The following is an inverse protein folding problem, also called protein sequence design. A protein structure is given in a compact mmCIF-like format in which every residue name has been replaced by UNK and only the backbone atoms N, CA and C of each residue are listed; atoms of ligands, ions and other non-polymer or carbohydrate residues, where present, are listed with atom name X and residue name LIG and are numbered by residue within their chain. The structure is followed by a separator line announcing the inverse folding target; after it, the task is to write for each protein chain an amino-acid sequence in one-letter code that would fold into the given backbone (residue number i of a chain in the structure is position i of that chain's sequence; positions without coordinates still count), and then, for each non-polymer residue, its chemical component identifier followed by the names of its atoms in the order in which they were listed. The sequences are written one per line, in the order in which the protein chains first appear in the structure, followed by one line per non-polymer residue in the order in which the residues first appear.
data_IF_148258010937
#
_entry.id   IF_148258010937
#
_cell.length_a   1.000
_cell.length_b   1.000
_cell.length_c   1.000
_cell.angle_alpha   90.00
_cell.angle_beta   90.00
_cell.angle_gamma   90.00
#
_symmetry.space_group_name_H-M   'P 1'
#
loop_
_entity.id
_entity.type
_entity.pdbx_description
1 polymer ?
#
# COMPACT_ATOMS: atom_id res chain seq x y z
N UNK A 1 46.26 15.01 -42.09
CA UNK A 1 45.31 15.28 -41.20
C UNK A 1 44.26 14.27 -40.11
N UNK A 2 45.13 14.77 -38.81
CA UNK A 2 44.49 13.54 -38.03
C UNK A 2 43.02 14.00 -37.54
N UNK A 3 41.98 13.36 -37.90
CA UNK A 3 40.68 13.89 -36.83
C UNK A 3 40.81 13.17 -35.59
N UNK A 4 40.22 14.56 -34.74
CA UNK A 4 40.29 14.21 -33.48
C UNK A 4 38.89 13.82 -33.43
N UNK A 5 38.50 12.32 -32.77
CA UNK A 5 36.82 12.15 -31.97
C UNK A 5 37.04 12.64 -30.88
N UNK A 6 36.22 13.75 -31.12
CA UNK A 6 35.51 14.48 -29.33
C UNK A 6 34.20 13.44 -29.14
N UNK A 7 34.96 12.46 -27.92
CA UNK A 7 33.70 11.56 -27.00
C UNK A 7 33.20 12.55 -26.59
N UNK A 8 31.82 12.79 -27.01
CA UNK A 8 30.64 13.67 -26.10
C UNK A 8 30.13 12.32 -25.49
N UNK A 9 30.78 12.23 -23.66
CA UNK A 9 30.09 11.55 -22.45
C UNK A 9 28.65 12.13 -22.76
N UNK A 10 27.78 11.56 -22.60
CA UNK A 10 26.33 11.52 -22.13
C UNK A 10 26.41 11.06 -20.91
N UNK A 11 26.51 12.25 -19.58
CA UNK A 11 25.85 12.15 -17.89
C UNK A 11 24.75 11.63 -17.87
N UNK A 12 24.54 10.32 -17.72
CA UNK A 12 23.38 9.91 -16.88
C UNK A 12 23.10 10.79 -16.31
N UNK A 13 22.21 11.39 -16.00
CA UNK A 13 21.61 11.72 -14.81
C UNK A 13 21.71 10.54 -13.58
N UNK A 14 21.54 11.34 -12.02
CA UNK A 14 21.16 10.52 -11.09
C UNK A 14 20.12 10.25 -11.23
N UNK A 15 19.90 8.39 -10.79
CA UNK A 15 18.85 8.44 -10.45
C UNK A 15 18.01 8.72 -9.27
N UNK A 16 17.51 9.78 -9.46
CA UNK A 16 16.84 10.74 -8.09
C UNK A 16 16.13 9.62 -7.37
N UNK A 17 16.44 9.70 -6.31
CA UNK A 17 15.17 8.94 -5.24
C UNK A 17 13.79 9.63 -5.46
N UNK A 18 13.01 8.92 -5.50
CA UNK A 18 11.21 9.01 -5.45
C UNK A 18 10.37 8.42 -4.23
N UNK A 19 9.51 9.29 -3.91
CA UNK A 19 8.84 8.32 -2.73
C UNK A 19 7.33 8.38 -3.48
N UNK A 20 7.00 6.94 -3.89
CA UNK A 20 6.12 6.74 -4.43
C UNK A 20 5.13 6.26 -3.84
N UNK A 21 3.77 6.59 -4.02
CA UNK A 21 2.18 5.87 -3.38
C UNK A 21 1.66 5.13 -3.82
N UNK A 22 0.96 4.26 -3.46
CA UNK A 22 -0.05 2.79 -3.74
C UNK A 22 -0.84 2.57 -2.48
N UNK A 23 -2.00 2.51 -3.73
CA UNK A 23 -2.80 3.01 -4.68
C UNK A 23 -2.72 5.08 -4.72
N UNK A 24 -2.74 5.65 -5.99
CA UNK A 24 -2.92 6.72 -6.03
C UNK A 24 -4.27 7.51 -6.09
N UNK A 25 -5.13 6.38 -5.68
CA UNK A 25 -6.65 6.98 -5.48
C UNK A 25 -7.17 5.90 -4.55
N UNK A 26 -8.06 6.98 -3.56
CA UNK A 26 -8.99 5.81 -2.37
C UNK A 26 -10.62 6.80 -2.86
N UNK A 27 -11.22 6.38 -2.42
CA UNK A 27 -13.03 6.31 -2.39
C UNK A 27 -13.14 7.23 -1.17
N UNK A 28 -13.67 8.55 -1.27
CA UNK A 28 -14.12 9.17 -0.08
C UNK A 28 -15.29 8.36 0.98
N UNK A 29 -15.06 8.59 2.54
CA UNK A 29 -15.53 7.85 3.29
C UNK A 29 -15.48 6.17 3.54
N UNK A 30 -14.54 5.99 2.45
CA UNK A 30 -14.18 4.35 3.07
C UNK A 30 -12.86 4.32 3.70
N UNK A 31 -12.39 3.23 3.87
CA UNK A 31 -10.93 3.06 4.19
C UNK A 31 -10.12 2.62 3.16
N UNK A 32 -8.83 2.77 3.26
CA UNK A 32 -7.49 2.84 2.29
C UNK A 32 -6.56 1.88 3.34
N UNK A 33 -5.39 0.95 2.29
CA UNK A 33 -4.00 0.65 2.95
C UNK A 33 -3.62 1.26 1.87
N UNK A 34 -2.58 2.55 1.72
CA UNK A 34 -1.74 3.14 1.13
C UNK A 34 -0.11 2.43 1.61
N UNK A 35 0.65 2.08 0.36
CA UNK A 35 2.03 1.63 0.49
C UNK A 35 3.20 3.00 0.03
N UNK A 36 3.77 3.68 0.68
CA UNK A 36 4.89 4.40 0.45
C UNK A 36 6.34 3.70 0.18
N UNK A 37 6.90 4.08 -0.85
CA UNK A 37 8.08 3.15 -1.27
C UNK A 37 9.20 4.69 -1.28
N UNK A 38 10.05 4.74 -0.47
CA UNK A 38 11.15 5.39 -0.64
C UNK A 38 12.17 4.56 -1.13
N UNK A 39 12.71 5.33 -1.97
CA UNK A 39 13.76 4.34 -3.06
C UNK A 39 15.36 5.26 -2.44
N UNK A 40 16.18 4.35 -2.60
CA UNK A 40 17.60 4.70 -1.86
C UNK A 40 18.00 5.06 -3.31
N UNK A 41 19.34 6.39 -2.90
CA UNK A 41 19.84 7.23 -3.88
C UNK A 41 21.26 7.37 -3.66
N UNK A 42 21.79 7.06 -1.91
CA UNK A 42 22.98 7.40 -1.88
C UNK A 42 24.08 5.63 -1.99
N UNK A 43 24.69 5.86 -2.48
CA UNK A 43 25.99 4.58 -2.91
C UNK A 43 26.45 4.29 -1.42
N UNK A 44 26.66 4.92 -0.68
CA UNK A 44 27.87 4.92 0.54
C UNK A 44 26.75 5.19 1.89
N UNK A 45 25.54 5.75 2.00
CA UNK A 45 24.34 5.98 3.11
C UNK A 45 23.65 5.19 3.10
N UNK A 46 22.45 4.75 3.60
CA UNK A 46 21.05 3.94 4.02
C UNK A 46 20.38 5.33 4.81
N UNK A 47 18.81 4.22 4.10
CA UNK A 47 17.60 5.04 4.84
C UNK A 47 17.56 4.72 6.38
N UNK A 48 17.67 5.43 7.31
CA UNK A 48 17.79 4.95 9.02
C UNK A 48 16.37 5.55 9.35
N UNK A 49 15.73 6.66 8.84
CA UNK A 49 14.55 6.90 9.57
C UNK A 49 13.28 7.24 8.10
N UNK A 50 11.87 7.21 8.35
CA UNK A 50 10.80 7.75 7.36
C UNK A 50 10.13 8.45 8.23
N UNK A 51 9.72 9.46 8.44
CA UNK A 51 8.25 10.35 8.70
C UNK A 51 7.36 11.02 7.50
N UNK A 52 6.26 10.10 8.09
CA UNK A 52 4.80 10.60 7.33
C UNK A 52 4.37 11.40 7.78
N UNK A 53 4.25 12.38 7.05
CA UNK A 53 3.40 13.51 8.05
C UNK A 53 1.99 13.78 7.84
N UNK A 54 0.99 13.71 8.43
CA UNK A 54 -0.51 13.29 7.70
C UNK A 54 -0.77 14.80 7.48
N UNK A 55 -2.07 15.09 6.53
CA UNK A 55 -2.13 16.23 5.88
C UNK A 55 -3.12 16.93 7.24
N UNK A 56 -2.45 18.36 7.62
CA UNK A 56 -3.32 19.04 8.65
C UNK A 56 -4.79 19.42 8.10
N UNK A 57 -5.12 19.41 7.22
CA UNK A 57 -6.23 19.98 6.17
C UNK A 57 -7.61 18.91 6.16
N UNK A 58 -6.98 17.76 6.36
CA UNK A 58 -7.43 16.53 5.61
C UNK A 58 -7.30 15.58 6.62
N UNK A 59 -7.61 15.78 7.95
CA UNK A 59 -7.51 15.12 9.10
C UNK A 59 -8.00 13.41 8.92
N UNK A 60 -7.65 12.60 9.31
CA UNK A 60 -8.13 10.71 9.00
C UNK A 60 -8.65 10.10 10.58
N UNK A 61 -9.32 9.88 10.95
CA UNK A 61 -10.30 9.87 12.43
C UNK A 61 -9.13 8.29 12.73
N UNK A 62 -8.90 7.58 11.72
CA UNK A 62 -8.39 6.16 12.15
C UNK A 62 -7.12 5.91 11.53
N UNK A 63 -5.93 5.92 12.05
CA UNK A 63 -4.59 5.58 11.39
C UNK A 63 -3.88 4.77 11.35
N UNK A 64 -3.46 3.70 11.37
CA UNK A 64 -2.72 2.10 11.72
C UNK A 64 -1.44 1.63 10.63
N UNK A 65 -0.09 2.30 11.74
CA UNK A 65 0.82 1.49 10.45
C UNK A 65 0.89 0.05 10.90
N UNK A 66 1.29 -0.98 9.62
CA UNK A 66 1.05 -1.88 9.87
C UNK A 66 2.71 -2.90 9.67
N UNK A 67 3.04 -3.51 10.15
CA UNK A 67 4.19 -4.16 10.59
C UNK A 67 5.09 -4.38 9.01
N UNK A 68 6.13 -4.28 9.08
CA UNK A 68 7.39 -3.83 7.92
C UNK A 68 8.86 -4.57 8.74
N UNK A 69 9.13 -5.66 8.23
CA UNK A 69 9.98 -6.17 8.79
C UNK A 69 11.57 -5.18 8.64
N UNK A 70 12.39 -4.87 9.88
CA UNK A 70 13.66 -4.11 10.22
C UNK A 70 12.88 -2.88 10.33
N UNK A 71 11.88 -2.37 10.18
CA UNK A 71 10.91 -0.97 10.40
C UNK A 71 9.93 -1.03 11.76
N UNK A 72 10.41 0.04 12.59
CA UNK A 72 9.92 -0.02 13.65
C UNK A 72 9.04 1.70 14.01
N UNK A 73 7.39 1.96 14.05
CA UNK A 73 6.69 2.68 14.10
C UNK A 73 6.58 3.95 15.33
N UNK A 74 6.48 4.94 14.73
CA UNK A 74 5.93 5.53 16.69
C UNK A 74 5.04 6.59 15.55
N UNK A 75 3.68 6.44 16.64
CA UNK A 75 2.96 7.81 15.86
C UNK A 75 2.79 8.68 17.20
N UNK A 76 3.08 9.89 16.61
CA UNK A 76 2.65 11.57 17.10
C UNK A 76 0.96 11.62 17.09
N UNK A 77 -0.16 11.54 17.83
CA UNK A 77 -0.93 12.45 17.53
C UNK A 77 -1.26 14.00 18.00
N UNK A 78 -2.20 14.23 17.33
CA UNK A 78 -2.57 15.40 17.16
C UNK A 78 -4.10 15.62 17.64
N UNK A 79 -4.35 17.07 18.19
CA UNK A 79 -6.01 17.29 18.35
C UNK A 79 -6.69 17.70 16.88
N UNK A 80 -7.70 17.58 16.93
CA UNK A 80 -8.48 18.27 15.68
C UNK A 80 -9.45 19.35 16.18
N UNK A 81 -10.08 20.17 15.69
CA UNK A 81 -11.16 21.20 16.38
C UNK A 81 -12.21 20.64 16.13
N UNK A 82 -12.92 19.14 15.14
CA UNK A 82 -14.12 18.99 15.06
C UNK A 82 -14.31 17.82 15.73
N UNK A 83 -14.67 16.82 15.90
CA UNK A 83 -15.14 15.76 16.60
C UNK A 83 -15.21 14.91 14.78
N UNK A 84 -14.35 14.00 14.89
CA UNK A 84 -14.43 12.71 13.61
C UNK A 84 -15.35 11.64 14.01
N UNK A 85 -16.08 11.15 12.86
CA UNK A 85 -16.50 10.05 13.38
C UNK A 85 -15.37 9.02 12.73
N UNK A 86 -15.27 7.96 13.76
CA UNK A 86 -14.08 7.04 13.63
C UNK A 86 -15.03 5.81 13.10
N UNK A 87 -14.49 4.38 12.08
CA UNK A 87 -15.27 2.92 12.25
C UNK A 87 -15.21 2.41 13.01
N UNK A 88 -14.19 2.21 13.89
CA UNK A 88 -14.31 1.31 15.36
C UNK A 88 -14.53 2.02 16.24
N UNK A 89 -13.94 3.55 16.94
CA UNK A 89 -14.06 3.86 17.55
C UNK A 89 -14.82 5.18 18.27
N UNK A 90 -15.96 4.93 16.82
CA UNK A 90 -17.34 5.79 16.85
C UNK A 90 -16.44 7.41 16.81
N UNK A 91 -16.48 7.89 18.24
CA UNK A 91 -16.29 9.60 18.00
C UNK A 91 -14.97 9.83 18.73
N UNK A 92 -13.60 10.43 17.93
CA UNK A 92 -12.64 10.97 17.95
C UNK A 92 -12.28 12.36 17.88
N UNK A 93 -10.94 13.14 19.02
CA UNK A 93 -11.10 14.57 19.04
C UNK A 93 -9.28 14.54 18.66
N UNK A 94 -8.62 13.23 18.90
CA UNK A 94 -7.02 13.11 18.54
C UNK A 94 -7.04 12.01 17.60
N UNK A 95 -6.12 12.55 16.52
CA UNK A 95 -5.76 12.09 14.94
C UNK A 95 -4.47 11.62 14.76
N UNK A 96 -4.07 10.85 14.65
CA UNK A 96 -2.19 11.00 14.04
C UNK A 96 -1.92 11.83 13.34
N UNK A 97 -0.69 12.56 13.64
CA UNK A 97 -0.50 13.51 13.54
C UNK A 97 0.97 13.42 12.46
N UNK A 98 1.66 12.45 12.61
CA UNK A 98 3.02 11.76 12.06
C UNK A 98 3.43 10.32 12.74
N UNK A 99 3.84 9.39 11.82
CA UNK A 99 4.55 8.20 11.92
C UNK A 99 5.86 8.15 11.34
N UNK A 100 6.30 7.93 12.64
CA UNK A 100 8.27 7.85 12.47
C UNK A 100 8.51 6.69 12.30
N UNK A 101 8.93 5.76 10.94
CA UNK A 101 9.60 4.69 11.01
C UNK A 101 11.25 4.79 11.07
N UNK A 102 11.61 3.56 12.10
CA UNK A 102 12.95 3.79 12.60
C UNK A 102 13.52 2.52 12.05
N UNK A 103 14.71 2.34 11.21
CA UNK A 103 15.51 1.13 10.68
C UNK A 103 15.72 0.54 12.01
N UNK A 104 15.90 -1.16 11.98
CA UNK A 104 16.77 -1.32 13.09
C UNK A 104 18.24 -1.82 12.99
N UNK A 105 18.61 -1.50 12.16
CA UNK A 105 20.16 -1.78 11.72
C UNK A 105 20.23 -1.32 10.62
N UNK A 106 21.81 -1.31 10.06
CA UNK A 106 22.37 -1.35 8.55
C UNK A 106 21.69 -2.62 7.35
N UNK A 107 21.02 -2.13 6.72
CA UNK A 107 20.17 -3.00 6.13
C UNK A 107 20.98 -3.83 4.85
N UNK A 108 20.93 -5.02 4.33
CA UNK A 108 21.78 -5.83 3.72
C UNK A 108 22.02 -5.70 2.84
N UNK A 109 23.17 -5.79 2.10
CA UNK A 109 23.84 -5.55 0.63
C UNK A 109 22.75 -5.67 -0.23
N UNK A 110 22.40 -4.99 -0.92
CA UNK A 110 21.35 -4.90 -2.23
C UNK A 110 20.21 -5.04 -2.00
N UNK A 111 19.88 -4.88 -0.12
CA UNK A 111 18.47 -4.66 -0.09
C UNK A 111 18.01 -3.22 -0.88
N UNK A 112 16.33 -3.07 -0.83
CA UNK A 112 16.36 -1.95 -1.76
C UNK A 112 15.83 -1.10 -0.14
N UNK A 113 15.49 0.08 -1.14
CA UNK A 113 14.20 1.27 -0.07
C UNK A 113 13.51 0.72 0.90
N UNK A 114 12.51 1.38 1.63
CA UNK A 114 11.69 1.15 2.67
C UNK A 114 10.03 1.13 1.79
N UNK A 115 9.51 0.44 2.20
CA UNK A 115 7.94 -0.32 1.63
C UNK A 115 7.07 -0.25 2.73
N UNK A 116 6.45 1.28 3.20
CA UNK A 116 5.90 1.55 4.72
C UNK A 116 4.86 1.88 4.39
N UNK A 117 3.87 0.53 4.85
CA UNK A 117 2.38 0.38 4.86
C UNK A 117 1.24 0.97 6.56
N UNK A 118 0.51 1.80 5.68
CA UNK A 118 -0.55 2.06 6.47
C UNK A 118 -1.93 1.89 6.29
N UNK A 119 -2.89 1.69 7.29
CA UNK A 119 -4.34 1.31 6.97
C UNK A 119 -5.23 2.66 7.78
N UNK A 120 -6.04 3.30 7.10
CA UNK A 120 -6.33 4.37 7.14
C UNK A 120 -7.87 4.51 6.52
N UNK A 121 -8.55 5.64 7.79
CA UNK A 121 -10.20 5.52 7.50
C UNK A 121 -10.57 6.31 8.55
N UNK A 122 -12.28 6.53 8.47
CA UNK A 122 -12.88 6.72 7.08
C UNK A 122 -12.25 7.61 5.83
N UNK A 123 -11.68 7.92 4.53
CA UNK A 123 -11.46 8.72 3.99
C UNK A 123 -12.01 10.42 4.29
N UNK A 124 -10.99 11.55 4.30
CA UNK A 124 -12.01 12.60 4.23
C UNK A 124 -12.83 13.19 3.07
N UNK A 125 -14.24 14.06 3.48
CA UNK A 125 -14.61 14.49 1.80
C UNK A 125 -13.92 15.67 1.72
N UNK A 126 -12.54 15.43 0.69
CA UNK A 126 -12.22 16.51 -0.07
C UNK A 126 -11.43 15.53 -1.41
N UNK A 127 -11.12 16.64 -2.01
CA UNK A 127 -10.62 15.81 -3.36
C UNK A 127 -9.09 15.19 -3.16
N UNK A 128 -8.56 15.52 -2.79
CA UNK A 128 -7.32 15.40 -2.45
C UNK A 128 -6.27 15.35 -1.00
N UNK A 129 -5.47 14.24 -0.98
CA UNK A 129 -4.29 14.34 0.41
C UNK A 129 -3.54 14.05 -0.15
N UNK A 130 -2.73 15.65 -0.06
CA UNK A 130 -0.90 15.54 0.00
C UNK A 130 -0.44 15.10 1.10
N UNK A 131 0.55 14.25 0.98
CA UNK A 131 1.28 13.90 2.38
C UNK A 131 2.75 14.66 2.41
N UNK A 132 3.43 14.67 3.72
CA UNK A 132 4.75 14.87 3.43
C UNK A 132 5.49 13.91 3.76
N UNK A 133 6.69 13.77 3.02
CA UNK A 133 7.29 12.47 3.79
C UNK A 133 8.99 12.95 4.03
N UNK A 134 9.30 12.87 5.51
CA UNK A 134 10.93 13.08 5.39
C UNK A 134 11.63 11.68 5.73
N UNK A 135 12.78 11.79 4.89
CA UNK A 135 14.09 10.45 5.12
C UNK A 135 14.94 10.96 5.33
N UNK A 136 15.52 10.30 6.36
CA UNK A 136 16.92 10.63 6.98
C UNK A 136 18.18 9.18 6.71
N UNK A 137 19.28 9.60 6.26
CA UNK A 137 20.26 8.81 6.04
C UNK A 137 21.19 8.77 7.49
N UNK A 138 21.83 7.54 6.90
CA UNK A 138 22.74 7.01 8.01
C UNK A 138 24.17 7.98 8.00
N UNK A 139 24.16 9.10 6.91
CA UNK A 139 25.42 10.28 6.91
C UNK A 139 24.97 11.60 7.67
N UNK A 140 23.53 11.36 8.43
CA UNK A 140 23.15 12.44 8.42
C UNK A 140 22.06 13.28 7.85
N UNK A 141 22.33 13.07 6.13
CA UNK A 141 21.39 13.57 5.26
C UNK A 141 19.93 13.50 5.53
N UNK A 142 19.40 14.54 5.36
CA UNK A 142 17.77 14.67 5.27
C UNK A 142 17.22 15.06 3.53
N UNK A 143 16.25 14.45 3.23
CA UNK A 143 15.90 14.47 1.87
C UNK A 143 14.33 15.17 2.70
N UNK A 144 12.99 15.93 2.37
CA UNK A 144 11.81 16.56 2.41
C UNK A 144 11.00 16.26 0.91
N UNK A 145 10.62 15.35 1.09
CA UNK A 145 9.65 15.14 0.10
C UNK A 145 8.01 15.79 0.04
N UNK A 146 8.08 17.25 -0.22
CA UNK A 146 7.18 17.78 0.71
C UNK A 146 6.68 18.61 -0.58
N UNK A 147 7.38 18.72 -2.11
CA UNK A 147 6.99 19.94 -3.27
C UNK A 147 5.90 19.72 -3.48
N UNK A 148 5.05 20.40 -4.13
CA UNK A 148 3.49 20.31 -4.49
C UNK A 148 3.96 19.97 -5.84
N UNK A 149 3.74 19.49 -6.95
CA UNK A 149 3.54 20.15 -8.58
C UNK A 149 3.08 21.45 -8.94
N UNK A 150 3.20 21.84 -9.62
CA UNK A 150 2.82 23.00 -10.31
C UNK A 150 2.74 23.25 -11.63
N UNK A 151 2.29 24.19 -12.50
CA UNK A 151 1.98 24.19 -14.22
C UNK A 151 3.16 24.85 -14.15
N UNK A 152 4.30 25.96 -13.09
CA UNK A 152 5.81 25.92 -13.96
C UNK A 152 6.80 24.83 -13.26
N UNK A 153 6.37 24.25 -12.59
CA UNK A 153 7.17 22.85 -12.24
C UNK A 153 6.32 21.45 -11.90
N UNK A 154 6.24 20.55 -12.66
CA UNK A 154 5.74 20.37 -13.05
C UNK A 154 5.93 18.59 -12.52
N UNK A 155 7.55 18.62 -12.45
CA UNK A 155 8.02 17.83 -11.95
C UNK A 155 9.08 18.22 -10.95
N UNK A 156 8.55 18.40 -9.66
CA UNK A 156 9.61 18.59 -8.95
C UNK A 156 10.60 18.03 -8.18
N UNK A 157 11.82 18.41 -7.64
CA UNK A 157 12.90 17.38 -7.35
C UNK A 157 12.61 16.77 -6.13
N UNK A 158 11.61 16.88 -5.37
CA UNK A 158 11.46 16.46 -4.26
C UNK A 158 9.66 16.37 -3.95
N UNK A 159 8.87 15.57 -4.82
CA UNK A 159 7.43 15.93 -5.00
C UNK A 159 6.97 15.16 -4.22
N UNK A 160 5.86 16.09 -3.35
CA UNK A 160 4.97 15.12 -2.26
C UNK A 160 4.10 14.17 -2.77
N UNK A 161 3.86 12.80 -1.90
CA UNK A 161 3.08 12.02 -2.19
C UNK A 161 1.27 12.79 -2.21
N UNK A 162 0.82 12.41 -3.34
CA UNK A 162 -0.86 12.93 -3.45
C UNK A 162 -1.46 11.64 -3.69
N UNK A 163 -2.59 11.46 -2.61
CA UNK A 163 -3.79 10.52 -2.80
C UNK A 163 -5.12 11.21 -3.08
N UNK A 164 -5.64 10.93 -4.30
CA UNK A 164 -6.73 11.20 -5.42
C UNK A 164 -7.71 10.70 -4.44
N UNK A 165 -9.03 11.78 -4.02
CA UNK A 165 -10.18 10.96 -3.17
C UNK A 165 -11.28 10.68 -4.21
N UNK A 166 -12.14 10.17 -4.61
CA UNK A 166 -13.16 9.98 -5.59
C UNK A 166 -14.04 9.56 -4.70
N UNK A 167 -15.57 10.60 -4.92
CA UNK A 167 -16.94 10.66 -4.26
C UNK A 167 -17.21 9.09 -4.41
N UNK A 168 -17.86 8.67 -3.40
CA UNK A 168 -18.51 7.28 -2.89
C UNK A 168 -19.31 7.03 -4.77
N UNK A 169 -19.31 5.83 -5.04
CA UNK A 169 -20.39 5.66 -6.32
C UNK A 169 -21.62 5.98 -5.81
N UNK A 170 -22.23 6.49 -6.68
CA UNK A 170 -24.23 6.59 -6.44
C UNK A 170 -24.55 4.99 -6.98
N UNK A 171 -25.33 4.09 -6.37
CA UNK A 171 -25.85 3.73 -6.57
C UNK A 171 -27.16 3.50 -8.08
N UNK A 172 -27.25 3.18 -9.31
CA UNK A 172 -28.36 3.19 -10.17
C UNK A 172 -29.39 3.18 -9.73
N UNK A 173 -30.28 4.68 -9.01
CA UNK A 173 -31.74 3.61 -8.14
C UNK A 173 -32.10 4.81 -7.36
N UNK A 174 -30.97 5.94 -7.03
CA UNK A 174 -31.33 6.82 -6.36
C UNK A 174 -31.70 8.85 -6.73
N UNK A 175 -32.24 8.36 -7.98
CA UNK A 175 -33.11 10.05 -8.45
C UNK A 175 -33.63 9.93 -7.14
N UNK A 176 -33.94 11.41 -6.57
CA UNK A 176 -34.38 11.63 -5.92
C UNK A 176 -36.36 11.62 -6.36
N UNK A 177 -37.42 11.02 -5.68
CA UNK A 177 -38.54 11.23 -5.75
C UNK A 177 -38.74 12.15 -4.69
N UNK A 178 -39.18 13.38 -5.44
CA UNK A 178 -39.69 14.65 -4.39
C UNK A 178 -40.94 14.00 -4.31
N UNK A 179 -41.60 13.70 -3.18
CA UNK A 179 -42.59 13.42 -2.66
C UNK A 179 -43.56 14.72 -3.17
N UNK A 180 -44.40 14.66 -4.05
CA UNK A 180 -45.58 15.66 -4.22
C UNK A 180 -46.89 14.58 -3.83
N UNK A 181 -47.51 14.84 -2.74
CA UNK A 181 -49.11 13.55 -2.46
C UNK A 181 -49.81 13.74 -3.04
N UNK A 182 -50.47 12.60 -3.59
CA UNK A 182 -51.82 12.52 -3.80
C UNK A 182 -52.42 10.96 -3.44
N UNK A 183 -53.91 11.31 -3.00
CA UNK A 183 -54.26 10.52 -2.45
C UNK A 183 -54.85 9.32 -3.84
N UNK A 184 -55.39 7.87 -3.48
CA UNK A 184 -56.55 7.72 -4.26
C UNK A 184 -56.46 6.32 -5.13
N UNK A 185 -57.03 5.71 -4.56
CA UNK A 185 -57.73 4.33 -5.39
C UNK A 185 -57.29 3.26 -6.16
N UNK A 186 -57.93 1.98 -5.64
CA UNK A 186 -57.54 0.52 -6.67
C UNK A 186 -58.29 0.29 -7.89
N UNK A 187 -57.58 -0.45 -8.54
CA UNK A 187 -58.33 -1.26 -9.59
C UNK A 187 -57.76 -1.89 -10.34
N UNK A 188 -58.12 -3.35 -10.16
CA UNK A 188 -58.01 -4.87 -10.88
C UNK A 188 -58.17 -4.66 -12.34
N UNK A 189 -56.68 -5.44 -13.07
CA UNK A 189 -56.92 -6.49 -14.11
C UNK A 189 -57.83 -5.88 -15.49
N UNK A 190 -57.02 -5.96 -16.68
CA UNK A 190 -57.31 -7.14 -17.74
C UNK A 190 -56.49 -7.00 -18.81
N UNK A 191 -56.05 -8.20 -19.69
CA UNK A 191 -55.30 -8.68 -20.59
C UNK A 191 -55.13 -8.31 -21.77
N UNK A 192 -54.05 -8.63 -22.53
CA UNK A 192 -53.62 -8.19 -24.01
C UNK A 192 -54.80 -8.90 -24.90
N UNK A 193 -54.54 -8.93 -26.32
CA UNK A 193 -53.09 -8.39 -27.07
C UNK A 193 -52.91 -7.34 -28.58
N UNK A 194 -51.92 -7.84 -28.61
CA UNK A 194 -51.34 -7.08 -30.55
C UNK A 194 -51.46 -6.02 -30.79
N UNK A 195 -50.14 -5.09 -31.19
CA UNK A 195 -49.75 -6.57 -32.54
C UNK A 195 -48.51 -5.63 -33.37
N UNK A 196 -47.76 -6.29 -33.64
CA UNK A 196 -46.17 -6.09 -34.41
C UNK A 196 -46.06 -5.10 -35.12
N UNK A 197 -44.85 -4.34 -34.92
CA UNK A 197 -44.32 -3.19 -35.87
C UNK A 197 -42.79 -3.74 -35.90
N UNK A 198 -42.49 -3.69 -37.07
CA UNK A 198 -41.19 -4.35 -37.40
C UNK A 198 -40.26 -3.40 -37.09
N UNK A 199 -39.06 -3.13 -36.33
CA UNK A 199 -37.97 -2.20 -36.63
C UNK A 199 -36.67 -2.86 -36.45
N UNK A 200 -36.30 -3.48 -36.79
CA UNK A 200 -34.44 -3.97 -36.98
C UNK A 200 -33.65 -2.81 -37.15
N UNK A 201 -33.51 -3.11 -36.17
CA UNK A 201 -32.05 -1.84 -35.72
C UNK A 201 -30.80 -2.26 -35.22
N UNK A 202 -29.23 -2.67 -35.77
CA UNK A 202 -28.57 -3.26 -35.63
C UNK A 202 -27.41 -3.30 -34.11
N UNK A 203 -28.08 -4.31 -33.25
CA UNK A 203 -27.57 -4.60 -32.06
C UNK A 203 -26.91 -5.93 -31.68
N UNK A 204 -26.93 -6.90 -32.77
CA UNK A 204 -26.50 -8.30 -32.70
C UNK A 204 -25.64 -8.45 -33.58
N UNK A 205 -24.35 -7.64 -33.58
CA UNK A 205 -23.01 -8.29 -34.19
C UNK A 205 -21.75 -7.74 -33.06
N UNK A 206 -21.71 -7.80 -32.29
CA UNK A 206 -20.65 -7.61 -31.28
C UNK A 206 -20.72 -8.94 -30.18
N UNK A 207 -21.06 -10.04 -30.56
CA UNK A 207 -20.79 -10.86 -29.44
C UNK A 207 -20.50 -12.22 -29.76
N UNK A 208 -19.75 -11.83 -31.25
CA UNK A 208 -19.09 -13.58 -32.29
C UNK A 208 -17.32 -13.33 -32.10
N UNK A 209 -17.14 -11.94 -31.78
CA UNK A 209 -15.48 -11.80 -32.16
C UNK A 209 -14.74 -12.28 -30.11
N UNK A 210 -15.30 -11.74 -30.01
CA UNK A 210 -15.03 -11.93 -28.05
C UNK A 210 -14.27 -13.44 -28.09
N UNK A 211 -15.03 -14.63 -28.32
CA UNK A 211 -14.91 -15.51 -28.12
C UNK A 211 -14.08 -16.46 -28.60
N UNK A 212 -13.34 -15.66 -29.65
CA UNK A 212 -11.92 -15.93 -30.49
C UNK A 212 -11.00 -15.98 -29.70
N UNK A 213 -10.54 -14.46 -29.18
CA UNK A 213 -9.43 -13.77 -28.48
C UNK A 213 -9.48 -14.84 -27.28
N UNK A 214 -10.06 -14.77 -26.13
CA UNK A 214 -9.84 -15.61 -24.91
C UNK A 214 -9.53 -16.83 -24.63
N UNK A 215 -9.76 -17.43 -25.95
CA UNK A 215 -8.88 -19.10 -25.96
C UNK A 215 -8.13 -18.83 -26.03
N UNK A 216 -7.35 -18.27 -26.98
CA UNK A 216 -6.05 -18.00 -27.20
C UNK A 216 -5.13 -17.66 -26.31
N UNK A 217 -5.71 -16.77 -25.36
CA UNK A 217 -4.64 -16.55 -24.23
C UNK A 217 -4.77 -17.40 -23.22
N UNK A 218 -5.62 -18.21 -22.93
CA UNK A 218 -6.09 -19.04 -21.75
C UNK A 218 -5.29 -20.54 -22.30
N UNK A 219 -4.96 -21.14 -23.72
CA UNK A 219 -4.30 -21.39 -24.15
C UNK A 219 -2.26 -21.11 -24.41
N UNK A 220 -1.69 -19.67 -24.14
CA UNK A 220 -0.96 -19.28 -24.13
C UNK A 220 -0.22 -19.88 -22.80
N UNK A 221 -1.15 -19.65 -21.74
CA UNK A 221 -0.78 -19.68 -20.58
C UNK A 221 -0.47 -20.97 -19.74
N UNK A 222 -1.00 -22.36 -20.74
CA UNK A 222 -0.87 -23.45 -19.90
C UNK A 222 -0.27 -24.08 -20.61
N UNK A 223 0.59 -23.44 -21.84
CA UNK A 223 1.48 -24.06 -22.72
C UNK A 223 2.76 -23.52 -21.92
N UNK A 224 2.76 -22.92 -20.87
CA UNK A 224 3.50 -21.91 -20.54
C UNK A 224 3.92 -22.28 -19.28
N UNK A 225 3.88 -23.15 -18.78
CA UNK A 225 4.32 -24.01 -17.55
C UNK A 225 5.22 -24.53 -17.78
N UNK A 226 6.33 -24.21 -16.62
CA UNK A 226 7.68 -24.88 -17.07
C UNK A 226 7.52 -26.32 -15.76
N UNK A 227 7.81 -27.51 -16.76
CA UNK A 227 8.08 -28.72 -16.66
C UNK A 227 9.28 -28.77 -15.06
N UNK A 228 8.47 -28.79 -14.07
CA UNK A 228 9.38 -29.16 -12.87
C UNK A 228 10.18 -30.19 -13.10
N UNK A 229 11.21 -30.39 -14.20
CA UNK A 229 11.91 -32.15 -13.97
C UNK A 229 12.64 -32.05 -12.41
N UNK A 230 11.81 -33.00 -11.99
CA UNK A 230 11.90 -33.82 -10.89
C UNK A 230 13.93 -34.78 -10.93
N UNK A 231 14.73 -34.09 -10.75
CA UNK A 231 16.05 -34.57 -10.27
C UNK A 231 15.94 -35.70 -9.64
N UNK A 232 15.98 -37.03 -10.74
CA UNK A 232 16.81 -37.94 -10.35
C UNK A 232 18.05 -37.81 -9.57
N UNK A 233 18.52 -37.98 -8.52
CA UNK A 233 19.84 -38.48 -7.68
C UNK A 233 19.54 -39.48 -6.76
N UNK A 234 20.05 -40.76 -7.38
CA UNK A 234 20.24 -41.72 -6.92
C UNK A 234 22.05 -42.28 -6.94
N UNK A 235 22.42 -42.04 -5.68
CA UNK A 235 23.67 -43.05 -5.68
C UNK A 235 24.32 -42.62 -4.01
N UNK A 236 24.27 -43.54 -2.68
CA UNK A 236 24.63 -43.96 -1.64
C UNK A 236 25.68 -44.09 -1.76
N UNK A 237 27.08 -44.06 -0.90
CA UNK A 237 26.55 -45.11 0.30
C UNK A 237 27.29 -44.34 1.82
N UNK A 238 26.75 -44.90 2.58
CA UNK A 238 27.15 -45.06 3.98
C UNK A 238 26.87 -44.84 5.33
N UNK A 239 26.06 -45.19 5.97
CA UNK A 239 25.66 -45.18 7.80
C UNK A 239 25.48 -46.99 8.05
N UNK A 240 26.14 -46.90 8.41
CA UNK A 240 25.76 -48.50 9.69
C UNK A 240 24.98 -48.07 10.67
N UNK A 241 23.62 -48.83 10.96
CA UNK A 241 22.93 -49.68 12.20
C UNK A 241 22.85 -48.86 13.47
N UNK A 242 21.69 -48.80 14.14
CA UNK A 242 21.37 -48.04 15.44
C UNK A 242 22.09 -48.09 16.52
N UNK A 243 22.72 -47.62 17.51
CA UNK A 243 22.92 -48.54 18.91
C UNK A 243 23.83 -47.37 19.64
N UNK A 244 22.73 -47.11 20.66
CA UNK A 244 23.48 -46.68 22.16
C UNK A 244 23.42 -45.04 22.44
N UNK A 245 22.36 -44.76 23.27
CA UNK A 245 22.48 -43.57 24.01
C UNK A 245 23.74 -44.01 24.99
N UNK A 246 24.31 -42.88 25.45
CA UNK A 246 23.76 -42.40 27.09
C UNK A 246 24.03 -40.83 27.14
N UNK A 247 22.70 -40.34 27.22
CA UNK A 247 22.99 -39.29 28.49
C UNK A 247 23.79 -38.59 28.74
N UNK A 248 23.28 -37.09 29.14
CA UNK A 248 23.95 -36.69 30.20
C UNK A 248 23.23 -35.86 31.40
N UNK A 249 22.68 -36.25 32.55
CA UNK A 249 22.56 -35.77 33.86
C UNK A 249 22.75 -34.32 33.96
N UNK A 250 21.98 -32.87 34.31
CA UNK A 250 22.53 -32.17 34.85
C UNK A 250 22.70 -31.94 36.02
N UNK A 251 24.15 -31.71 36.57
CA UNK A 251 24.33 -31.30 37.97
C UNK A 251 24.02 -30.04 37.98
N UNK A 252 23.08 -30.14 39.25
CA UNK A 252 22.21 -29.42 39.80
C UNK A 252 23.11 -29.08 41.22
N UNK A 253 23.88 -27.49 41.34
CA UNK A 253 24.82 -27.27 42.53
C UNK A 253 23.74 -26.46 43.35
N UNK A 254 22.87 -27.00 44.44
CA UNK A 254 22.32 -25.88 45.40
C UNK A 254 23.21 -25.54 46.30
N UNK A 255 23.61 -24.05 46.54
CA UNK A 255 23.40 -23.36 47.27
C UNK A 255 22.94 -22.53 48.08
N UNK A 256 22.21 -22.76 48.73
CA UNK A 256 21.35 -21.88 49.84
C UNK A 256 22.61 -21.09 51.02
N UNK A 257 22.06 -19.95 51.19
CA UNK A 257 23.16 -19.04 51.97
C UNK A 257 22.58 -17.74 52.15
N UNK A 258 21.92 -16.85 52.80
CA UNK A 258 21.79 -15.56 53.44
C UNK A 258 21.92 -14.59 53.22
N UNK A 259 21.06 -13.62 53.23
CA UNK A 259 21.22 -12.08 53.49
C UNK A 259 20.07 -11.03 53.44
N UNK A 260 18.73 -11.27 53.37
CA UNK A 260 17.68 -10.14 53.82
C UNK A 260 18.10 -9.45 54.91
N UNK A 261 18.23 -8.08 54.09
CA UNK A 261 18.66 -6.54 55.26
C UNK A 261 17.57 -5.92 54.64
N UNK A 262 16.77 -5.71 55.23
CA UNK A 262 16.01 -4.07 54.87
C UNK A 262 15.81 -3.22 55.95
N UNK A 263 16.31 -1.73 55.29
CA UNK A 263 16.14 -0.45 56.12
C UNK A 263 15.77 0.21 55.45
N UNK A 264 14.68 0.82 55.26
CA UNK A 264 14.79 2.35 56.05
C UNK A 264 15.49 3.62 55.31
#
# INVERSE_FOLDING_TARGET
MTSAIAAATLGAAPAMADVTMTPGQAVQGDSAKLTFRVSEDRASAYTTKVELLMPESAPVAETYPMSVPDWAPRITMRKVDQTLGAIHHGQVTEVVGSIVWTRSGAPAAGSGGAELIISLGPMPQTDQMTFGVVQTYSDGHVTNWNQPPSAEVPRPEFPAPVLTLAPPATPPGQTGAEGTGANGAQAQDSAAPADDDSGFGPLAVGLAIGLLCGLAVAGWLYLRRPTVVAATAGSNPGTPDPGTDPDPTPARTSERGKGWRLRE
#
